data_IF_588377061783
#
_entry.id   IF_588377061783
#
_cell.length_a   1.000
_cell.length_b   1.000
_cell.length_c   1.000
_cell.angle_alpha   90.00
_cell.angle_beta   90.00
_cell.angle_gamma   90.00
#
_symmetry.space_group_name_H-M   'P 1'
#
loop_
_entity.id
_entity.type
_entity.pdbx_description
1 polymer ?
#
# COMPACT_ATOMS: atom_id res chain seq x y z
N UNK A 1 6.12 -28.00 -27.15
CA UNK A 1 5.44 -28.04 -26.06
C UNK A 1 6.08 -27.32 -24.90
N UNK A 2 6.98 -26.39 -25.26
CA UNK A 2 7.77 -25.30 -24.20
C UNK A 2 7.51 -24.01 -24.12
N UNK A 3 6.81 -23.11 -25.47
CA UNK A 3 6.62 -21.90 -25.40
C UNK A 3 5.29 -21.02 -25.37
N UNK A 4 4.32 -22.02 -24.77
CA UNK A 4 3.50 -21.05 -24.35
C UNK A 4 3.15 -20.53 -22.99
N UNK A 5 3.79 -21.10 -22.23
CA UNK A 5 4.65 -20.29 -20.79
C UNK A 5 4.51 -19.32 -20.51
N UNK A 6 5.69 -18.88 -21.40
CA UNK A 6 6.42 -17.89 -21.69
C UNK A 6 5.87 -16.36 -21.80
N UNK A 7 4.80 -16.41 -22.42
CA UNK A 7 3.98 -15.54 -22.23
C UNK A 7 2.25 -15.16 -21.62
N UNK A 8 1.86 -16.35 -20.97
CA UNK A 8 0.67 -15.71 -20.11
C UNK A 8 1.55 -15.24 -18.30
N UNK A 9 1.27 -13.96 -18.46
CA UNK A 9 0.94 -13.20 -16.69
C UNK A 9 0.91 -14.20 -15.93
N UNK A 10 1.91 -14.39 -15.03
CA UNK A 10 1.82 -14.86 -14.29
C UNK A 10 0.59 -15.01 -13.04
N UNK A 11 -0.74 -15.58 -12.87
CA UNK A 11 -1.84 -15.06 -12.50
C UNK A 11 -1.25 -14.50 -10.88
N UNK A 12 -0.21 -14.77 -10.10
CA UNK A 12 0.26 -14.09 -9.19
C UNK A 12 0.62 -12.65 -9.42
N UNK A 13 1.22 -12.16 -10.87
CA UNK A 13 1.00 -10.72 -10.68
C UNK A 13 -0.23 -10.17 -11.83
N UNK A 14 -1.27 -10.63 -11.81
CA UNK A 14 -2.65 -10.14 -12.34
C UNK A 14 -3.10 -9.96 -11.12
N UNK A 15 -2.97 -10.81 -9.88
CA UNK A 15 -3.40 -10.65 -8.38
C UNK A 15 -2.79 -9.43 -7.78
N UNK A 16 -1.70 -9.49 -7.41
CA UNK A 16 -0.90 -7.97 -7.49
C UNK A 16 -1.37 -7.23 -7.99
N UNK A 17 -1.54 -7.00 -9.25
CA UNK A 17 -2.10 -5.70 -9.74
C UNK A 17 -3.16 -5.46 -9.51
N UNK A 18 -4.54 -6.25 -9.25
CA UNK A 18 -5.77 -6.09 -8.79
C UNK A 18 -5.63 -6.03 -7.47
N UNK A 19 -5.09 -6.60 -6.32
CA UNK A 19 -4.64 -5.88 -5.37
C UNK A 19 -4.13 -4.46 -4.95
N UNK A 20 -3.35 -4.03 -5.76
CA UNK A 20 -2.42 -2.66 -5.82
C UNK A 20 -3.67 -1.50 -6.18
N UNK A 21 -4.52 -2.55 -7.27
CA UNK A 21 -5.79 -1.45 -7.64
C UNK A 21 -6.96 -0.78 -6.89
N UNK A 22 -6.93 -2.21 -6.15
CA UNK A 22 -7.77 -1.95 -4.95
C UNK A 22 -7.11 -0.99 -3.88
N UNK A 23 -5.91 -1.06 -3.23
CA UNK A 23 -5.33 -0.11 -2.77
C UNK A 23 -5.53 1.03 -3.40
N UNK A 24 -5.08 1.38 -4.25
CA UNK A 24 -5.30 2.43 -5.26
C UNK A 24 -6.91 3.07 -4.64
N UNK A 25 -7.99 2.61 -4.92
CA UNK A 25 -9.55 2.52 -4.92
C UNK A 25 -9.93 2.93 -3.60
N UNK A 26 -9.24 2.08 -2.75
CA UNK A 26 -9.50 2.44 -0.94
C UNK A 26 -8.72 4.37 -0.67
N UNK A 27 -7.87 4.18 -0.99
CA UNK A 27 -6.93 5.19 -0.95
C UNK A 27 -7.75 6.76 -1.33
N UNK A 28 -8.29 6.63 -2.52
CA UNK A 28 -8.97 7.86 -3.16
C UNK A 28 -10.22 7.61 -2.82
N UNK A 29 -10.75 6.16 -1.67
CA UNK A 29 -12.34 6.89 -0.96
C UNK A 29 -11.99 7.26 0.22
N UNK A 30 -11.17 7.27 0.56
CA UNK A 30 -10.21 8.23 1.85
C UNK A 30 -10.27 9.53 1.97
N UNK A 31 -10.30 10.09 0.22
CA UNK A 31 -10.06 11.90 0.18
C UNK A 31 -11.29 12.67 0.80
N UNK A 32 -10.56 13.33 1.43
CA UNK A 32 -11.60 14.66 1.84
C UNK A 32 -11.68 13.72 3.69
N UNK A 33 -11.01 12.36 4.31
CA UNK A 33 -11.00 12.41 5.65
C UNK A 33 -9.89 12.86 6.34
N UNK A 34 -10.03 12.72 7.68
CA UNK A 34 -8.50 12.74 8.34
C UNK A 34 -7.30 11.53 8.07
N UNK A 35 -6.51 11.78 7.62
CA UNK A 35 -5.27 10.81 7.14
C UNK A 35 -4.17 11.37 8.14
N UNK A 36 -4.42 9.94 8.66
CA UNK A 36 -2.79 9.73 9.81
C UNK A 36 -1.65 9.66 9.16
N UNK A 37 -0.74 10.52 9.61
CA UNK A 37 0.33 10.13 8.72
C UNK A 37 1.87 10.13 10.05
N UNK A 38 2.59 9.41 10.09
CA UNK A 38 3.39 9.85 11.08
C UNK A 38 3.40 10.45 12.78
N UNK A 39 2.61 9.58 13.02
CA UNK A 39 1.47 9.91 14.59
C UNK A 39 1.35 11.02 14.55
N UNK A 40 0.99 12.14 13.91
CA UNK A 40 -0.09 13.03 13.63
C UNK A 40 -1.32 12.72 12.86
N UNK A 41 -2.84 13.71 12.68
CA UNK A 41 -3.91 13.44 12.31
C UNK A 41 -3.75 14.50 11.33
N UNK A 42 -3.97 14.56 9.91
CA UNK A 42 -4.03 15.52 9.68
C UNK A 42 -5.30 16.19 8.93
N UNK A 43 -5.77 17.15 9.12
CA UNK A 43 -7.04 17.44 8.22
C UNK A 43 -6.92 18.70 7.20
N UNK A 44 -7.95 18.64 6.56
CA UNK A 44 -8.14 19.40 5.30
C UNK A 44 -6.93 19.46 4.43
N UNK A 45 -6.80 20.39 3.72
CA UNK A 45 -5.96 20.90 2.63
C UNK A 45 -4.74 19.64 2.70
N UNK A 46 -3.75 19.73 3.75
CA UNK A 46 -2.45 18.55 4.31
C UNK A 46 -3.27 17.24 4.23
N UNK A 47 -4.45 16.76 4.73
CA UNK A 47 -4.99 15.49 4.41
C UNK A 47 -5.33 14.99 3.21
N UNK A 48 -5.85 16.11 2.03
CA UNK A 48 -6.32 15.80 0.77
C UNK A 48 -4.96 15.37 -0.26
N UNK A 49 -3.82 16.13 0.39
CA UNK A 49 -2.37 16.37 -0.29
C UNK A 49 -1.88 14.89 -0.29
N UNK A 50 -1.50 14.45 1.04
CA UNK A 50 -1.30 13.16 1.63
C UNK A 50 -1.87 12.28 0.92
N UNK A 51 -3.29 12.13 0.93
CA UNK A 51 -4.09 11.09 0.15
C UNK A 51 -4.00 11.30 -1.48
N UNK A 52 -3.69 12.07 -1.90
CA UNK A 52 -3.10 12.16 -2.83
C UNK A 52 -2.03 11.82 -3.83
N UNK A 53 -1.29 12.08 -2.90
CA UNK A 53 0.01 11.46 -2.68
C UNK A 53 0.42 9.86 -3.04
N UNK A 54 -0.09 9.83 -1.68
CA UNK A 54 -0.17 8.37 -2.16
C UNK A 54 -0.83 7.38 -3.09
N UNK A 55 -2.55 8.10 -3.43
CA UNK A 55 -3.31 7.56 -4.87
C UNK A 55 -2.07 7.66 -5.97
N UNK A 56 -1.49 8.63 -6.04
CA UNK A 56 -0.90 8.87 -7.11
C UNK A 56 0.72 7.47 -7.23
N UNK A 57 1.39 7.14 -5.88
CA UNK A 57 2.26 6.47 -5.24
C UNK A 57 1.43 4.72 -6.39
N UNK A 58 0.50 4.42 -5.40
CA UNK A 58 -0.20 3.01 -6.33
C UNK A 58 -0.86 2.89 -7.40
N UNK A 59 -0.89 4.27 -7.85
CA UNK A 59 -1.43 4.35 -9.41
C UNK A 59 0.09 4.13 -9.85
N UNK A 60 1.19 4.37 -10.12
CA UNK A 60 2.52 4.10 -10.57
C UNK A 60 2.87 2.93 -10.24
N UNK A 61 2.59 2.63 -9.05
CA UNK A 61 2.95 1.03 -8.63
C UNK A 61 2.41 0.31 -9.26
N UNK A 62 0.79 0.25 -9.63
CA UNK A 62 -0.01 -0.61 -10.61
C UNK A 62 0.45 -0.54 -11.98
N UNK A 63 0.79 0.83 -12.27
CA UNK A 63 1.48 0.65 -13.59
C UNK A 63 2.38 -0.42 -14.46
N UNK A 64 3.69 0.13 -12.79
CA UNK A 64 5.08 -0.71 -13.17
C UNK A 64 4.84 -2.14 -12.87
N UNK A 65 3.87 -2.69 -12.35
CA UNK A 65 3.12 -3.97 -12.36
C UNK A 65 2.76 -4.41 -13.45
N UNK A 66 1.80 -3.56 -14.39
CA UNK A 66 1.35 -3.85 -15.79
C UNK A 66 3.10 -4.11 -16.52
N UNK A 67 3.78 -3.35 -16.18
CA UNK A 67 5.20 -3.29 -17.28
C UNK A 67 6.26 -4.34 -17.13
N UNK A 68 6.21 -4.82 -15.81
CA UNK A 68 6.70 -5.98 -15.02
C UNK A 68 7.82 -5.52 -15.08
N UNK A 69 8.23 -4.10 -14.17
CA UNK A 69 9.71 -3.14 -14.29
C UNK A 69 10.12 -3.72 -12.89
N UNK A 70 11.59 -3.81 -13.24
CA UNK A 70 12.51 -3.98 -12.27
C UNK A 70 12.74 -2.77 -11.17
N UNK A 71 12.36 -2.15 -11.72
CA UNK A 71 12.59 -0.62 -10.35
C UNK A 71 10.98 -0.90 -9.35
N UNK A 72 9.71 -1.08 -10.38
CA UNK A 72 8.33 -1.31 -9.74
C UNK A 72 8.49 -2.07 -8.43
N UNK A 73 9.65 -3.17 -8.49
CA UNK A 73 9.98 -4.63 -7.68
C UNK A 73 10.60 -3.59 -6.95
N UNK A 74 11.43 -2.92 -6.80
CA UNK A 74 11.78 -2.17 -5.25
C UNK A 74 11.36 -1.22 -5.10
N UNK A 75 10.32 -0.08 -5.52
CA UNK A 75 9.51 0.64 -5.09
C UNK A 75 8.24 -0.06 -4.43
N UNK A 76 7.54 -1.13 -5.02
CA UNK A 76 6.55 -2.12 -3.83
C UNK A 76 7.05 -2.76 -2.82
N UNK A 77 8.43 -3.08 -2.61
CA UNK A 77 9.14 -3.04 -1.22
C UNK A 77 9.29 -1.90 -0.41
N UNK A 78 9.58 -0.35 -0.97
CA UNK A 78 9.80 0.82 -0.37
C UNK A 78 8.29 0.99 0.23
N UNK A 79 7.29 1.31 -0.44
CA UNK A 79 5.99 1.23 -0.37
C UNK A 79 5.90 0.36 1.12
N UNK A 80 5.72 -0.64 1.06
CA UNK A 80 5.32 -1.39 1.66
C UNK A 80 5.99 -1.55 3.04
N UNK A 81 6.95 -0.93 3.16
CA UNK A 81 7.60 -1.19 4.58
C UNK A 81 7.60 0.53 4.49
N UNK A 82 7.14 1.30 3.95
CA UNK A 82 6.79 2.86 4.12
C UNK A 82 5.45 2.78 4.87
N UNK A 83 4.56 2.12 4.63
CA UNK A 83 3.19 1.95 5.08
C UNK A 83 2.91 0.93 6.62
N UNK A 84 4.50 -0.17 6.71
CA UNK A 84 4.36 -0.78 7.64
C UNK A 84 5.10 0.32 8.95
N UNK A 85 5.90 1.17 8.85
CA UNK A 85 6.72 1.89 9.40
C UNK A 85 5.45 3.39 9.78
N UNK A 86 4.79 3.61 9.10
CA UNK A 86 3.88 4.64 8.83
C UNK A 86 2.53 4.27 9.99
N UNK A 87 1.89 2.76 9.99
CA UNK A 87 1.10 2.31 10.70
C UNK A 87 1.81 1.99 12.07
N UNK A 88 2.74 1.54 12.00
CA UNK A 88 3.68 1.60 13.51
C UNK A 88 3.65 2.76 14.09
N UNK A 89 4.34 3.93 13.78
CA UNK A 89 4.52 4.80 13.93
C UNK A 89 3.04 5.68 14.76
N UNK A 90 2.49 5.42 13.54
CA UNK A 90 0.40 5.52 13.79
C UNK A 90 0.30 5.11 15.45
N UNK A 91 0.51 3.66 15.24
CA UNK A 91 -0.23 3.01 16.45
C UNK A 91 0.75 3.77 18.02
N UNK A 92 2.01 3.79 17.97
CA UNK A 92 2.71 4.02 19.26
C UNK A 92 2.33 5.87 19.26
N UNK A 93 2.09 6.38 18.51
CA UNK A 93 2.04 8.04 18.40
C UNK A 93 0.51 8.61 18.71
N UNK A 94 -0.31 7.96 17.89
CA UNK A 94 -1.75 8.20 18.07
C UNK A 94 -2.25 7.89 19.21
N UNK A 95 -3.28 8.78 20.01
CA UNK A 95 -3.40 8.07 21.28
C UNK A 95 -4.98 8.00 20.73
N UNK A 96 -5.74 7.08 21.63
CA UNK A 96 -6.89 6.49 21.92
C UNK A 96 -8.20 8.11 21.50
N UNK A 97 -7.81 8.32 22.67
CA UNK A 97 -8.49 9.92 23.01
C UNK A 97 -8.70 10.96 21.96
N UNK A 98 -7.71 11.19 20.97
CA UNK A 98 -7.42 11.43 19.71
C UNK A 98 -8.33 11.24 18.66
N UNK A 99 -8.21 9.63 18.77
CA UNK A 99 -9.20 8.79 17.62
C UNK A 99 -10.28 8.73 17.68
N UNK A 100 -11.11 8.95 19.15
CA UNK A 100 -12.38 9.34 19.83
C UNK A 100 -12.87 10.65 19.53
N UNK A 101 -12.13 11.64 19.96
CA UNK A 101 -12.08 13.00 19.30
C UNK A 101 -12.75 12.93 17.74
N UNK A 102 -12.30 12.38 17.01
CA UNK A 102 -12.35 12.66 15.02
C UNK A 102 -13.36 11.41 14.40
N UNK A 103 -13.32 10.53 15.60
CA UNK A 103 -14.90 9.78 15.14
C UNK A 103 -16.12 9.48 15.46
N UNK A 104 -15.77 10.34 16.67
CA UNK A 104 -17.11 10.79 17.53
C UNK A 104 -17.73 9.85 18.42
N UNK A 105 -16.99 8.45 18.29
CA UNK A 105 -17.47 7.08 19.07
C UNK A 105 -16.03 6.72 20.14
N UNK A 106 -16.62 6.39 20.92
CA UNK A 106 -16.07 5.12 21.46
C UNK A 106 -15.11 4.31 20.71
N UNK A 107 -13.78 4.18 20.49
CA UNK A 107 -12.89 3.58 19.74
C UNK A 107 -12.49 2.43 20.99
N UNK A 108 -12.87 0.87 20.37
CA UNK A 108 -12.43 -0.14 20.81
C UNK A 108 -10.61 -0.23 20.10
N UNK A 109 -9.70 -0.01 21.86
CA UNK A 109 -8.76 -0.22 21.49
C UNK A 109 -7.74 -1.22 21.25
N UNK A 110 -8.52 -2.49 21.42
CA UNK A 110 -8.02 -3.71 21.51
C UNK A 110 -8.42 -4.42 20.15
N UNK A 111 -9.28 -3.38 19.72
CA UNK A 111 -9.57 -3.98 18.09
C UNK A 111 -9.28 -2.90 17.10
N UNK A 112 -9.07 -1.95 17.79
CA UNK A 112 -7.82 -0.63 16.29
C UNK A 112 -6.34 -1.46 16.65
N UNK A 113 -5.72 -1.87 17.44
CA UNK A 113 -4.87 -2.39 17.92
C UNK A 113 -4.72 -3.69 16.86
N UNK A 114 -5.73 -4.81 17.36
CA UNK A 114 -5.67 -6.50 16.71
C UNK A 114 -5.55 -6.12 15.08
N UNK A 115 -6.78 -4.90 14.05
CA UNK A 115 -6.57 -4.29 13.07
C UNK A 115 -5.46 -3.64 12.62
N UNK A 116 -4.53 -3.16 13.19
CA UNK A 116 -3.23 -2.42 12.48
C UNK A 116 -2.27 -3.75 12.90
N UNK A 117 -2.22 -4.50 14.00
CA UNK A 117 -1.13 -5.70 13.75
C UNK A 117 -1.93 -6.59 12.52
N UNK A 118 -2.88 -6.82 12.48
CA UNK A 118 -3.54 -7.69 10.74
C UNK A 118 -2.76 -7.00 9.73
N UNK A 119 -3.12 -5.53 9.87
CA UNK A 119 -2.50 -4.99 8.44
C UNK A 119 -1.10 -5.15 8.44
N UNK A 120 -0.46 -4.94 9.48
CA UNK A 120 0.78 -4.75 9.33
C UNK A 120 1.63 -6.42 9.09
N UNK A 121 0.78 -6.95 9.54
CA UNK A 121 1.25 -8.68 8.98
C UNK A 121 1.44 -9.30 7.25
N UNK A 122 -0.42 -8.36 6.80
CA UNK A 122 -0.43 -8.50 6.03
C UNK A 122 0.10 -8.11 4.65
N UNK A 123 0.97 -6.42 4.83
CA UNK A 123 1.84 -5.85 3.96
C UNK A 123 3.29 -6.98 4.44
N UNK A 124 3.56 -7.51 5.35
CA UNK A 124 4.84 -7.80 5.27
C UNK A 124 4.51 -9.72 4.76
N UNK A 125 3.76 -9.83 4.53
CA UNK A 125 3.53 -11.08 3.92
C UNK A 125 3.67 -11.15 2.71
N UNK A 126 2.78 -9.94 2.50
CA UNK A 126 2.40 -9.48 0.69
C UNK A 126 3.73 -9.25 0.22
N UNK A 127 5.06 -8.34 1.28
CA UNK A 127 6.25 -8.05 0.35
C UNK A 127 7.12 -9.40 0.50
N UNK A 128 6.82 -10.42 1.18
CA UNK A 128 7.37 -11.48 1.13
C UNK A 128 7.21 -12.40 -0.24
N UNK A 129 5.90 -12.43 -0.87
CA UNK A 129 5.20 -12.93 -1.89
C UNK A 129 6.10 -12.25 -3.25
N UNK A 130 5.92 -10.64 -2.59
CA UNK A 130 6.60 -9.89 -4.01
C UNK A 130 8.07 -10.05 -3.98
N UNK A 131 8.86 -10.32 -2.98
CA UNK A 131 10.37 -10.52 -2.85
C UNK A 131 10.65 -12.59 -3.67
N UNK A 132 9.87 -12.92 -3.74
CA UNK A 132 9.75 -14.20 -4.20
C UNK A 132 9.01 -14.02 -5.40
N UNK A 133 8.55 -12.99 -6.13
CA UNK A 133 8.27 -12.78 -7.36
C UNK A 133 9.57 -11.91 -8.40
N UNK A 134 10.56 -12.06 -7.70
CA UNK A 134 11.39 -11.15 -8.62
C UNK A 134 11.72 -11.49 -9.75
N UNK A 135 11.56 -12.56 -9.82
CA UNK A 135 12.14 -13.49 -11.30
C UNK A 135 10.96 -12.55 -12.26
N UNK A 136 9.69 -12.74 -12.43
CA UNK A 136 8.80 -12.14 -13.00
C UNK A 136 9.13 -10.56 -13.42
N UNK A 137 9.83 -10.13 -12.77
CA UNK A 137 10.01 -8.75 -13.13
C UNK A 137 10.93 -8.79 -14.40
N UNK A 138 11.02 -8.82 -15.32
CA UNK A 138 12.08 -9.04 -16.18
C UNK A 138 11.93 -7.62 -17.34
N UNK A 139 13.43 -7.09 -17.02
CA UNK A 139 13.67 -6.04 -17.62
C UNK A 139 14.08 -5.59 -18.96
N UNK A 140 12.39 -5.48 -19.54
CA UNK A 140 12.19 -4.83 -21.51
C UNK A 140 12.48 -3.82 -21.29
N UNK A 141 12.25 -2.81 -20.34
CA UNK A 141 12.43 -1.66 -19.98
C UNK A 141 12.69 -1.32 -18.86
N UNK A 142 13.72 -0.29 -18.53
CA UNK A 142 14.41 0.27 -17.12
C UNK A 142 13.44 1.11 -16.43
N UNK A 143 12.34 2.09 -17.57
CA UNK A 143 11.70 2.99 -17.44
C UNK A 143 10.24 3.10 -18.03
N UNK A 144 9.82 3.79 -17.35
CA UNK A 144 7.87 3.88 -17.49
C UNK A 144 7.69 4.88 -18.89
N UNK A 145 8.84 5.60 -19.15
CA UNK A 145 9.03 6.44 -20.66
C UNK A 145 10.66 5.50 -21.31
#
# INVERSE_FOLDING_TARGET
MHDEQELRRPLAMILLGGLYLFFFLLTVSTYGHPAPFFGTIYHGTAAGVLVFLDSLLCLYLFLGLMKRQSLTWYLLLGYNAFEVVNTLTNMLLITPAELEKIVGEKVDTSGLVTSNISVIVAIILLSGFIFRQRASFTNRSKYLF
#
